data_IF_838658583555
#
_entry.id   IF_838658583555
#
_cell.length_a   1.000
_cell.length_b   1.000
_cell.length_c   1.000
_cell.angle_alpha   90.00
_cell.angle_beta   90.00
_cell.angle_gamma   90.00
#
_symmetry.space_group_name_H-M   'P 1'
#
loop_
_entity.id
_entity.type
_entity.pdbx_description
1 polymer ?
#
# COMPACT_ATOMS: atom_id res chain seq x y z
N UNK A 1 -14.25 6.34 -5.04
CA UNK A 1 -12.82 5.60 -5.08
C UNK A 1 -12.22 6.40 -6.89
N UNK A 2 -11.21 6.97 -6.27
CA UNK A 2 -10.50 7.36 -7.44
C UNK A 2 -9.47 6.82 -7.58
N UNK A 3 -8.56 7.13 -8.69
CA UNK A 3 -7.15 6.74 -9.38
C UNK A 3 -6.72 7.33 -8.50
N UNK A 4 -4.94 7.05 -8.48
CA UNK A 4 -4.22 7.57 -7.55
C UNK A 4 -3.81 8.84 -8.44
N UNK A 5 -4.60 9.75 -8.90
CA UNK A 5 -4.24 10.80 -8.89
C UNK A 5 -3.25 12.34 -8.69
N UNK A 6 -2.25 12.71 -8.45
CA UNK A 6 -1.67 13.46 -7.90
C UNK A 6 -2.56 14.34 -6.79
N UNK A 7 -1.94 14.05 -5.58
CA UNK A 7 -2.79 14.05 -4.40
C UNK A 7 -2.13 15.62 -4.29
N UNK A 8 -2.51 17.19 -4.63
CA UNK A 8 -2.09 17.52 -3.89
C UNK A 8 -2.39 18.00 -2.52
N UNK A 9 -1.48 17.91 -1.90
CA UNK A 9 -1.10 17.16 -0.09
C UNK A 9 -1.92 17.62 0.85
N UNK A 10 -3.24 17.37 0.58
CA UNK A 10 -4.70 17.59 1.22
C UNK A 10 -4.56 16.97 2.60
N UNK A 11 -4.23 17.12 3.86
CA UNK A 11 -4.37 16.30 4.93
C UNK A 11 -5.31 15.83 4.46
N UNK A 12 -5.27 13.83 5.12
CA UNK A 12 -7.10 13.39 5.30
C UNK A 12 -7.06 12.54 6.39
N UNK A 13 -8.16 12.69 6.99
CA UNK A 13 -8.00 11.96 8.33
C UNK A 13 -7.91 10.03 8.17
N UNK A 14 -8.07 9.29 7.14
CA UNK A 14 -7.94 8.60 6.57
C UNK A 14 -8.01 8.68 5.35
N UNK A 15 -6.49 7.24 4.89
CA UNK A 15 -6.42 7.04 3.56
C UNK A 15 -6.50 5.65 3.20
N UNK A 16 -7.03 5.60 2.24
CA UNK A 16 -6.95 3.90 1.81
C UNK A 16 -6.83 3.96 0.47
N UNK A 17 -5.54 3.02 0.17
CA UNK A 17 -5.16 2.46 -1.04
C UNK A 17 -5.54 0.53 -1.06
N UNK A 18 -5.76 0.55 -2.53
CA UNK A 18 -6.62 -0.30 -2.62
C UNK A 18 -5.87 -0.91 -4.00
N UNK A 19 -5.48 -2.16 -3.74
CA UNK A 19 -4.73 -3.25 -4.92
C UNK A 19 -3.54 -3.07 -5.40
N UNK A 20 -2.61 -2.66 -4.39
CA UNK A 20 -1.18 -2.76 -4.23
C UNK A 20 -0.24 -3.94 -4.79
N UNK A 21 -0.82 -4.26 -5.66
CA UNK A 21 -0.83 -5.88 -6.13
C UNK A 21 0.73 -6.12 -6.90
N UNK A 22 1.77 -6.85 -6.68
CA UNK A 22 2.55 -7.17 -7.35
C UNK A 22 2.43 -7.49 -8.89
N UNK A 23 3.30 -6.86 -9.69
CA UNK A 23 2.38 -6.38 -11.18
C UNK A 23 1.72 -5.21 -11.90
N UNK A 24 0.76 -5.17 -10.60
CA UNK A 24 -0.18 -4.03 -10.60
C UNK A 24 0.58 -2.52 -10.11
N UNK A 25 1.07 -2.74 -9.18
CA UNK A 25 2.06 -1.41 -8.93
C UNK A 25 3.45 -1.46 -8.49
N UNK A 26 4.34 -0.75 -9.12
CA UNK A 26 3.97 0.39 -10.08
C UNK A 26 3.57 -0.23 -11.00
N UNK A 27 2.72 0.94 -12.13
CA UNK A 27 2.43 0.46 -13.15
C UNK A 27 3.85 0.58 -14.42
N UNK A 28 3.35 -0.57 -14.83
CA UNK A 28 4.67 -0.65 -16.29
C UNK A 28 4.31 0.04 -17.37
N UNK A 29 5.40 0.88 -17.56
CA UNK A 29 5.36 0.94 -19.71
C UNK A 29 6.13 -0.26 -20.12
N UNK A 30 5.32 -0.18 -21.04
CA UNK A 30 6.56 -0.88 -21.58
C UNK A 30 6.63 -0.01 -22.93
N UNK A 31 8.38 0.66 -23.09
CA UNK A 31 8.42 2.00 -24.02
C UNK A 31 8.20 1.20 -25.30
N UNK A 32 7.60 2.11 -26.12
CA UNK A 32 7.02 1.82 -27.47
C UNK A 32 8.20 1.59 -28.36
N UNK A 33 8.58 0.99 -29.22
CA UNK A 33 9.84 0.73 -29.70
C UNK A 33 10.61 1.69 -30.60
N UNK A 34 9.42 2.69 -30.88
CA UNK A 34 9.98 4.55 -31.54
C UNK A 34 10.11 5.66 -30.43
N UNK A 35 9.63 5.32 -29.17
CA UNK A 35 9.92 6.46 -28.33
C UNK A 35 11.97 5.99 -28.34
N UNK A 36 12.03 7.22 -28.66
CA UNK A 36 13.45 7.79 -29.07
C UNK A 36 14.28 8.30 -28.03
N UNK A 37 13.49 8.97 -26.81
CA UNK A 37 13.51 9.05 -25.19
C UNK A 37 14.28 7.95 -24.18
N UNK A 38 12.95 7.11 -24.85
CA UNK A 38 13.51 5.82 -23.82
C UNK A 38 14.56 5.27 -23.76
N UNK A 39 15.06 5.29 -25.36
CA UNK A 39 17.04 5.01 -24.97
C UNK A 39 17.72 4.99 -24.58
N UNK A 40 17.77 7.19 -24.48
CA UNK A 40 18.70 8.04 -23.70
C UNK A 40 18.39 8.87 -22.59
N UNK A 41 17.61 7.80 -21.51
CA UNK A 41 16.86 8.73 -20.19
C UNK A 41 17.72 10.01 -20.00
N UNK A 42 17.03 11.13 -20.12
CA UNK A 42 17.44 11.98 -19.56
C UNK A 42 17.39 12.72 -17.85
N UNK A 43 17.68 13.19 -17.08
CA UNK A 43 17.18 13.75 -15.93
C UNK A 43 15.91 15.03 -16.24
N UNK A 44 14.81 15.09 -15.24
CA UNK A 44 13.69 15.42 -15.75
C UNK A 44 12.85 14.65 -16.86
N UNK A 45 13.05 13.65 -17.19
CA UNK A 45 12.43 12.76 -17.94
C UNK A 45 11.20 12.38 -17.17
N UNK A 46 10.02 12.47 -18.07
CA UNK A 46 8.91 11.59 -17.26
C UNK A 46 9.17 9.84 -16.73
N UNK A 47 9.12 9.46 -15.70
CA UNK A 47 9.65 8.46 -14.79
C UNK A 47 8.42 7.96 -14.43
N UNK A 48 7.51 6.76 -15.17
CA UNK A 48 6.19 6.82 -14.70
C UNK A 48 6.42 5.84 -12.67
N UNK A 49 7.28 5.20 -13.09
CA UNK A 49 7.68 4.44 -11.94
C UNK A 49 8.25 5.18 -10.84
N UNK A 50 8.32 6.00 -10.85
CA UNK A 50 9.20 7.40 -9.86
C UNK A 50 8.21 8.02 -9.33
N UNK A 51 6.89 8.54 -10.41
CA UNK A 51 5.65 9.22 -10.45
C UNK A 51 4.50 7.91 -9.46
N UNK A 52 4.76 7.05 -9.32
CA UNK A 52 3.92 5.87 -8.76
C UNK A 52 4.60 5.91 -6.98
N UNK A 53 6.18 5.95 -7.47
CA UNK A 53 6.34 5.75 -5.85
C UNK A 53 6.31 7.10 -5.06
N UNK A 54 5.92 8.51 -5.37
CA UNK A 54 5.77 9.57 -5.20
C UNK A 54 4.57 9.79 -5.01
N UNK A 55 3.30 8.98 -5.71
CA UNK A 55 2.09 9.18 -5.14
C UNK A 55 1.79 7.82 -4.21
N UNK A 56 2.65 6.74 -3.64
CA UNK A 56 2.47 5.89 -2.55
C UNK A 56 3.11 7.37 -1.36
N UNK A 57 4.10 7.80 -1.81
CA UNK A 57 4.80 8.49 -0.44
C UNK A 57 3.59 9.99 -0.41
N UNK A 58 3.17 10.37 -1.21
CA UNK A 58 2.30 11.65 -1.05
C UNK A 58 0.69 11.32 -0.29
N UNK A 59 0.59 9.93 -0.22
CA UNK A 59 -0.65 9.34 0.11
C UNK A 59 -0.26 8.75 1.60
N UNK A 60 1.05 8.26 2.16
CA UNK A 60 1.43 8.52 3.22
C UNK A 60 1.79 9.92 3.95
N UNK A 61 2.09 10.55 3.54
CA UNK A 61 2.03 11.84 4.31
C UNK A 61 0.78 12.44 4.35
N UNK A 62 -0.03 12.45 3.40
CA UNK A 62 -1.16 12.75 3.63
C UNK A 62 -2.20 12.32 5.09
N UNK A 63 -1.96 11.18 5.30
CA UNK A 63 -2.77 10.39 6.38
C UNK A 63 -2.30 11.22 7.68
N UNK A 64 -3.44 11.34 8.15
CA UNK A 64 -3.04 12.10 9.76
C UNK A 64 -3.65 11.05 10.74
N UNK A 65 -4.69 10.21 10.25
CA UNK A 65 -4.85 9.32 12.02
C UNK A 65 -4.61 7.98 11.39
N UNK A 66 -4.93 7.39 9.94
CA UNK A 66 -5.17 6.18 9.52
C UNK A 66 -5.20 5.85 8.15
N UNK A 67 -3.89 5.29 7.74
CA UNK A 67 -3.55 4.59 6.61
C UNK A 67 -4.09 3.51 6.30
N UNK A 68 -4.58 2.99 5.42
CA UNK A 68 -5.09 1.39 4.93
C UNK A 68 -4.71 1.23 3.40
N UNK A 69 -4.08 -0.05 3.64
CA UNK A 69 -3.33 -0.42 2.71
C UNK A 69 -3.80 -1.74 2.55
N UNK A 70 -4.13 -2.72 1.17
CA UNK A 70 -5.06 -3.57 0.71
C UNK A 70 -4.25 -4.10 -0.62
N UNK A 71 -3.37 -5.18 -0.59
CA UNK A 71 -2.62 -6.35 -1.35
C UNK A 71 -3.55 -7.70 -1.71
N UNK A 72 -3.21 -8.01 -2.66
CA UNK A 72 -3.21 -9.29 -2.67
C UNK A 72 -2.73 -10.58 -2.90
N UNK A 73 -2.26 -11.04 -1.24
CA UNK A 73 -1.34 -11.80 -0.64
C UNK A 73 -1.66 -13.25 -0.84
N UNK A 74 -2.58 -13.95 -1.67
CA UNK A 74 -2.59 -15.02 -2.03
C UNK A 74 -3.68 -14.88 -3.15
N UNK A 75 -2.34 -15.94 -4.10
CA UNK A 75 -3.51 -16.41 -5.42
C UNK A 75 -4.86 -17.28 -4.99
N UNK A 76 -6.33 -17.06 -5.95
CA UNK A 76 -7.59 -17.45 -5.67
C UNK A 76 -7.44 -18.92 -6.00
N UNK A 77 -6.83 -19.08 -6.66
CA UNK A 77 -7.40 -21.14 -7.49
C UNK A 77 -6.14 -21.63 -6.36
N UNK A 78 -4.77 -21.22 -6.51
CA UNK A 78 -3.66 -22.26 -5.99
C UNK A 78 -3.46 -22.10 -4.27
N UNK A 79 -3.90 -20.79 -3.34
CA UNK A 79 -3.60 -20.49 -2.23
C UNK A 79 -2.26 -20.21 -1.93
N UNK A 80 -1.39 -20.34 -2.62
CA UNK A 80 0.52 -20.08 -2.78
C UNK A 80 0.25 -18.41 -2.61
N UNK A 81 1.49 -18.51 -1.52
CA UNK A 81 1.44 -16.62 -1.14
C UNK A 81 2.23 -15.77 -2.21
N UNK A 82 1.03 -14.94 -2.23
CA UNK A 82 1.63 -13.36 -3.51
C UNK A 82 2.64 -12.83 -2.89
N UNK A 83 3.43 -11.95 -3.27
CA UNK A 83 4.68 -10.89 -2.55
C UNK A 83 3.69 -9.80 -2.76
N UNK A 84 3.80 -8.69 -1.76
CA UNK A 84 3.10 -7.44 -2.27
C UNK A 84 3.94 -6.84 -3.18
N UNK A 85 3.50 -5.84 -3.72
CA UNK A 85 4.28 -5.04 -4.23
C UNK A 85 5.55 -4.68 -4.07
N UNK A 86 6.64 -4.27 -4.75
CA UNK A 86 8.15 -3.70 -4.36
C UNK A 86 8.06 -2.43 -3.61
N UNK A 87 6.96 -1.40 -3.55
CA UNK A 87 7.35 -0.09 -2.79
C UNK A 87 6.65 -0.42 -1.57
N UNK A 88 5.25 -1.25 -1.58
CA UNK A 88 5.38 -1.78 -0.43
C UNK A 88 5.98 -2.54 0.78
N UNK A 89 6.57 -3.46 -0.19
CA UNK A 89 7.94 -4.24 0.74
C UNK A 89 8.57 -3.55 1.21
N UNK A 90 9.26 -2.06 0.32
CA UNK A 90 10.07 -1.66 0.97
C UNK A 90 9.31 -0.21 2.12
N UNK A 91 8.46 -0.39 1.89
CA UNK A 91 7.86 0.54 3.66
C UNK A 91 7.65 -0.21 4.22
N UNK A 92 7.31 -1.53 4.52
CA UNK A 92 7.48 -2.44 5.15
C UNK A 92 8.85 -2.25 6.25
N UNK A 93 9.89 -2.66 5.14
CA UNK A 93 11.32 -3.02 5.60
C UNK A 93 11.54 -1.18 6.52
N UNK A 94 10.89 -0.37 5.72
CA UNK A 94 11.19 1.30 6.41
C UNK A 94 10.54 1.33 7.80
N UNK A 95 9.53 0.84 8.01
CA UNK A 95 9.10 0.95 9.70
C UNK A 95 9.51 -0.01 10.61
N UNK A 96 10.29 -1.36 9.96
CA UNK A 96 10.81 -2.47 10.86
C UNK A 96 12.09 -1.49 11.08
N UNK A 97 12.60 -0.59 10.65
CA UNK A 97 13.83 -0.24 10.59
C UNK A 97 13.72 1.23 11.77
N UNK A 98 12.65 1.81 11.49
CA UNK A 98 12.70 3.31 12.00
C UNK A 98 11.82 2.87 13.44
N UNK A 99 11.25 2.26 13.82
CA UNK A 99 10.73 1.19 15.11
C UNK A 99 11.26 0.54 15.69
N UNK A 100 10.89 0.67 17.31
CA UNK A 100 12.11 0.14 18.47
C UNK A 100 12.20 -1.69 18.18
N UNK A 101 10.83 -1.64 17.38
CA UNK A 101 10.62 -3.24 17.35
C UNK A 101 10.12 -4.06 16.00
N UNK A 102 10.36 -4.97 15.07
CA UNK A 102 9.14 -5.35 13.82
C UNK A 102 8.01 -5.44 14.16
N UNK A 103 7.41 -4.22 13.36
CA UNK A 103 6.13 -4.58 13.53
C UNK A 103 5.19 -5.25 12.44
N UNK A 104 5.97 -5.65 11.59
CA UNK A 104 5.28 -6.54 10.44
C UNK A 104 4.06 -7.40 10.55
N UNK A 105 4.28 -8.03 12.07
CA UNK A 105 3.47 -9.16 12.38
C UNK A 105 1.97 -8.20 13.05
N UNK A 106 2.57 -6.90 13.67
CA UNK A 106 1.37 -5.81 14.04
C UNK A 106 0.32 -5.09 13.09
N UNK A 107 1.11 -4.91 12.04
CA UNK A 107 0.64 -4.25 10.83
C UNK A 107 0.02 -4.95 9.73
N UNK A 108 0.51 -6.07 9.66
CA UNK A 108 -0.50 -7.00 8.17
C UNK A 108 -0.83 -8.00 8.85
N UNK A 109 -2.06 -8.06 8.16
CA UNK A 109 -3.12 -8.54 8.61
C UNK A 109 -3.60 -9.43 7.64
N UNK A 110 -3.58 -11.08 7.46
CA UNK A 110 -3.97 -11.71 6.35
C UNK A 110 -5.36 -12.33 7.05
N UNK A 111 -5.82 -11.96 5.93
CA UNK A 111 -7.06 -12.27 5.58
C UNK A 111 -7.48 -13.27 4.65
N UNK A 112 -8.69 -14.06 5.41
CA UNK A 112 -8.82 -15.39 4.68
C UNK A 112 -9.76 -15.04 3.12
N UNK A 113 -9.52 -15.78 2.81
CA UNK A 113 -10.06 -15.97 1.04
C UNK A 113 -11.42 -15.89 1.09
N UNK A 114 -12.07 -17.06 2.08
CA UNK A 114 -13.63 -16.83 2.41
C UNK A 114 -14.30 -15.98 3.02
N UNK A 115 -15.24 -15.04 2.40
CA UNK A 115 -16.03 -14.27 3.63
C UNK A 115 -16.18 -14.73 4.32
N UNK A 116 -16.92 -15.94 4.74
CA UNK A 116 -17.67 -16.76 5.82
C UNK A 116 -16.50 -16.89 6.51
N UNK A 117 -15.65 -17.48 6.49
CA UNK A 117 -14.26 -17.72 6.97
C UNK A 117 -14.52 -17.34 8.72
N UNK A 118 -14.46 -18.22 9.84
CA UNK A 118 -15.09 -17.65 11.21
C UNK A 118 -14.17 -16.52 11.96
N UNK A 119 -12.96 -16.64 10.84
CA UNK A 119 -11.85 -15.34 11.35
C UNK A 119 -12.73 -13.99 11.28
N UNK A 120 -13.35 -13.77 10.17
CA UNK A 120 -14.00 -12.63 9.95
C UNK A 120 -14.87 -11.94 11.02
N UNK A 121 -15.65 -13.22 11.62
CA UNK A 121 -17.16 -13.60 12.44
C UNK A 121 -16.72 -13.00 14.11
N UNK A 122 -15.58 -13.51 14.07
CA UNK A 122 -14.96 -13.40 15.70
C UNK A 122 -14.58 -12.56 16.23
N UNK A 123 -14.56 -11.54 17.23
CA UNK A 123 -14.38 -9.96 17.48
C UNK A 123 -12.90 -10.31 17.96
N UNK A 124 -11.99 -9.68 17.36
CA UNK A 124 -10.16 -9.56 17.97
C UNK A 124 -9.49 -11.04 17.39
N UNK A 125 -10.43 -12.08 16.25
CA UNK A 125 -9.82 -12.67 15.86
C UNK A 125 -8.90 -12.68 14.61
N UNK A 126 -9.44 -11.54 13.70
CA UNK A 126 -8.50 -11.33 12.62
C UNK A 126 -7.73 -10.12 12.60
N UNK A 127 -8.41 -8.87 13.19
CA UNK A 127 -7.91 -7.52 13.46
C UNK A 127 -7.47 -7.37 15.03
N UNK A 128 -6.39 -7.22 15.35
CA UNK A 128 -6.52 -6.76 16.93
C UNK A 128 -7.22 -6.01 17.26
N UNK A 129 -7.98 -5.54 18.52
CA UNK A 129 -8.95 -4.36 18.55
C UNK A 129 -8.04 -3.40 19.13
N UNK A 130 -7.78 -2.45 18.10
CA UNK A 130 -7.65 -1.09 17.94
C UNK A 130 -7.92 -0.35 18.90
N UNK A 131 -7.17 -0.14 20.50
CA UNK A 131 -7.40 1.06 21.38
C UNK A 131 -7.79 2.25 20.52
N UNK A 132 -8.61 2.69 20.12
CA UNK A 132 -8.83 4.28 19.75
C UNK A 132 -8.42 5.07 20.66
N UNK A 133 -7.03 6.11 20.43
CA UNK A 133 -6.96 7.41 21.58
C UNK A 133 -8.28 8.34 21.59
N UNK A 134 -7.93 7.84 22.84
CA UNK A 134 -9.56 8.75 24.04
C UNK A 134 -9.84 9.99 23.33
N UNK A 135 -10.37 10.22 23.19
CA UNK A 135 -10.89 11.60 22.55
C UNK A 135 -11.16 12.10 23.77
N UNK A 136 -10.16 13.66 24.26
CA UNK A 136 -9.96 14.08 25.23
C UNK A 136 -11.41 14.78 25.23
N UNK A 137 -12.14 15.19 26.66
CA UNK A 137 -13.51 16.38 26.60
C UNK A 137 -13.33 17.26 26.00
N UNK A 138 -14.63 18.25 25.75
CA UNK A 138 -14.37 19.58 24.93
C UNK A 138 -13.73 20.60 25.76
#
# INVERSE_FOLDING_TARGET
MCTMVPMRSVPHRVVCLVGLDDGVFPRLLAPDGDDVLARCPMTGERDVRSEDRQLLLDAICAATETLVITYTGADEHSGHERPPAVPLAELLDALDQTTQAPVREHVVTKHPLQPFDRRNVTPGELVPAHRSPSTPPR
#
